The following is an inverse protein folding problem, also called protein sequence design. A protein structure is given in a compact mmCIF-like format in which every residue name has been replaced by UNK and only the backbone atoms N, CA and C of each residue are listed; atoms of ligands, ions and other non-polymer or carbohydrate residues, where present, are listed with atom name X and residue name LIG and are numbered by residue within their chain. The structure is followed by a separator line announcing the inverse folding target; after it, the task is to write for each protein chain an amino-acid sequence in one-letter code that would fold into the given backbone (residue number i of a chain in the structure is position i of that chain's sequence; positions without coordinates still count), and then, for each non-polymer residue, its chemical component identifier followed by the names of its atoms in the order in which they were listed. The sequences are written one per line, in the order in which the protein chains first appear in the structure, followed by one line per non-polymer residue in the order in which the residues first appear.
data_IF_129286512017
#
_entry.id   IF_129286512017
#
_cell.length_a   1.000
_cell.length_b   1.000
_cell.length_c   1.000
_cell.angle_alpha   90.00
_cell.angle_beta   90.00
_cell.angle_gamma   90.00
#
_symmetry.space_group_name_H-M   'P 1'
#
loop_
_entity.id
_entity.type
_entity.pdbx_description
1 polymer ?
#
# COMPACT_ATOMS: atom_id res chain seq x y z
N UNK A 1 2.63 4.56 14.45
CA UNK A 1 3.82 3.28 15.24
C UNK A 1 4.21 2.32 14.29
N UNK A 2 3.74 2.18 12.86
CA UNK A 2 4.27 1.08 12.39
C UNK A 2 5.24 0.89 11.87
N UNK A 3 5.68 2.55 10.96
CA UNK A 3 6.76 1.99 9.95
C UNK A 3 8.26 1.79 11.14
N UNK A 4 8.26 2.66 12.40
CA UNK A 4 9.59 2.53 13.25
C UNK A 4 9.78 1.26 13.32
N UNK A 5 9.08 0.19 13.48
CA UNK A 5 8.84 -1.29 14.09
C UNK A 5 9.66 -1.96 12.09
N UNK A 6 9.10 -1.36 11.26
CA UNK A 6 9.14 -2.01 10.16
C UNK A 6 10.47 -1.84 9.69
N UNK A 7 11.03 -0.35 9.85
CA UNK A 7 12.44 -0.05 9.95
C UNK A 7 13.60 -0.58 10.68
N UNK A 8 13.18 -0.73 12.14
CA UNK A 8 14.50 -1.17 12.65
C UNK A 8 14.20 -3.15 12.02
N UNK A 9 13.40 -3.56 11.91
CA UNK A 9 13.48 -5.18 11.13
C UNK A 9 14.32 -5.25 10.41
N UNK A 10 13.30 -4.12 9.07
CA UNK A 10 14.49 -4.47 7.72
C UNK A 10 16.10 -3.60 7.92
N UNK A 11 16.43 -2.74 8.89
CA UNK A 11 17.43 -2.84 8.99
C UNK A 11 18.62 -3.94 10.12
N UNK A 12 17.77 -4.38 10.61
CA UNK A 12 18.37 -5.96 10.92
C UNK A 12 18.37 -7.20 9.54
N UNK A 13 18.10 -6.68 8.56
CA UNK A 13 18.08 -7.90 7.48
C UNK A 13 16.15 -8.10 7.09
N UNK A 14 15.48 -8.14 7.35
CA UNK A 14 14.23 -8.84 7.22
C UNK A 14 13.65 -7.79 5.77
N UNK A 15 12.69 -8.76 5.50
CA UNK A 15 11.98 -8.43 4.38
C UNK A 15 10.54 -8.08 5.42
N UNK A 16 10.05 -6.44 5.32
CA UNK A 16 8.72 -6.63 5.89
C UNK A 16 7.93 -6.13 5.34
N UNK A 17 6.74 -6.28 5.22
CA UNK A 17 5.26 -5.38 4.38
C UNK A 17 4.81 -5.10 5.37
N UNK A 18 4.52 -3.50 4.73
CA UNK A 18 3.40 -2.68 5.81
C UNK A 18 2.21 -2.55 5.33
N UNK A 19 0.98 -1.99 5.37
CA UNK A 19 0.03 -1.87 5.31
C UNK A 19 -0.57 -0.95 6.05
N UNK A 20 -0.48 0.77 4.91
CA UNK A 20 -1.21 2.06 5.47
C UNK A 20 -1.89 2.78 4.75
N UNK A 21 -3.11 2.91 5.34
CA UNK A 21 -4.28 3.58 4.66
C UNK A 21 -3.73 5.27 4.63
N UNK A 22 -2.90 5.85 5.84
CA UNK A 22 -3.00 7.05 5.77
C UNK A 22 -1.74 7.96 4.83
N UNK A 23 -2.16 9.11 4.17
CA UNK A 23 -1.62 9.67 3.26
C UNK A 23 0.45 10.08 4.02
N UNK A 24 -0.17 10.36 4.84
CA UNK A 24 1.29 11.03 5.86
C UNK A 24 2.32 9.81 6.21
N UNK A 25 1.90 8.53 6.65
CA UNK A 25 2.00 7.44 6.96
C UNK A 25 3.02 7.04 5.30
N UNK A 26 1.97 6.91 4.50
CA UNK A 26 2.64 6.57 3.22
C UNK A 26 4.33 7.24 2.47
N UNK A 27 3.90 8.71 2.89
CA UNK A 27 5.08 9.21 2.78
C UNK A 27 6.43 9.14 3.78
N UNK A 28 6.05 8.92 4.64
CA UNK A 28 6.94 8.21 6.02
C UNK A 28 7.78 7.13 5.72
N UNK A 29 7.08 6.27 5.37
CA UNK A 29 7.27 4.88 5.00
C UNK A 29 8.15 5.03 3.20
N UNK A 30 7.48 5.84 2.65
CA UNK A 30 8.47 6.07 1.21
C UNK A 30 9.93 6.39 1.26
N UNK A 31 9.64 7.10 2.37
CA UNK A 31 11.04 8.12 2.66
C UNK A 31 12.48 7.26 3.36
N UNK A 32 11.99 6.07 4.11
CA UNK A 32 12.85 5.42 4.54
C UNK A 32 12.68 4.33 3.69
N UNK A 33 11.88 3.72 3.05
CA UNK A 33 12.33 2.66 1.92
C UNK A 33 13.38 3.38 0.73
N UNK A 34 13.37 4.63 0.80
CA UNK A 34 14.35 5.42 -0.29
C UNK A 34 15.87 5.25 0.22
N UNK A 35 15.46 5.24 2.15
CA UNK A 35 16.91 5.22 2.69
C UNK A 35 17.58 4.07 2.48
N UNK A 36 16.73 2.84 2.84
CA UNK A 36 17.27 1.47 2.95
C UNK A 36 17.90 1.38 1.92
N UNK A 37 17.54 1.20 0.28
CA UNK A 37 17.49 1.42 -0.69
C UNK A 37 18.66 1.87 -1.23
N UNK A 38 19.26 3.05 -0.46
CA UNK A 38 20.42 3.72 -0.76
C UNK A 38 21.67 3.08 0.23
N UNK A 39 21.49 2.67 1.07
CA UNK A 39 22.30 1.95 2.16
C UNK A 39 21.67 -0.26 1.65
N UNK A 40 21.60 -0.27 0.88
CA UNK A 40 22.00 -1.23 0.21
C UNK A 40 22.54 -1.48 -1.17
N UNK A 41 22.61 -0.40 -1.75
CA UNK A 41 23.42 0.15 -3.00
C UNK A 41 24.81 0.39 -2.64
N UNK A 42 24.74 0.67 -1.31
CA UNK A 42 26.49 1.05 -0.91
C UNK A 42 26.63 -0.12 -0.22
N UNK A 43 26.26 -1.32 -0.58
CA UNK A 43 26.84 -2.69 0.59
C UNK A 43 26.52 -2.98 1.57
N UNK A 44 25.67 -2.46 2.16
CA UNK A 44 25.15 -2.42 3.53
C UNK A 44 24.46 -3.77 3.08
N UNK A 45 24.60 -5.15 4.53
CA UNK A 45 23.67 -6.08 4.61
C UNK A 45 22.04 -5.70 5.18
N UNK A 46 21.29 -4.84 4.43
CA UNK A 46 19.88 -4.06 5.07
C UNK A 46 19.12 -5.20 4.39
N UNK A 47 17.63 -5.52 5.15
CA UNK A 47 16.61 -5.76 4.36
C UNK A 47 15.88 -4.34 3.50
N UNK A 48 14.33 -5.11 3.61
CA UNK A 48 13.31 -3.99 2.36
C UNK A 48 12.43 -3.81 3.53
N UNK A 49 11.61 -3.01 2.90
CA UNK A 49 10.22 -2.90 3.44
C UNK A 49 9.09 -2.82 1.83
N UNK A 50 8.14 -3.21 1.83
CA UNK A 50 7.59 -2.88 0.67
C UNK A 50 5.80 -2.36 1.50
N UNK A 51 5.68 -1.42 0.96
CA UNK A 51 4.55 -0.51 1.46
C UNK A 51 3.13 -0.84 0.39
N UNK A 52 2.40 -1.17 1.06
CA UNK A 52 1.02 -1.79 0.76
C UNK A 52 -0.06 -1.21 1.33
N UNK A 53 -0.97 -0.29 0.10
CA UNK A 53 -2.30 0.52 0.68
C UNK A 53 -3.45 0.34 0.27
N UNK A 54 -4.41 0.59 0.67
CA UNK A 54 -6.38 0.71 0.69
C UNK A 54 -6.19 0.39 -0.79
N UNK A 55 -6.01 1.09 -1.66
CA UNK A 55 -6.09 1.03 -3.26
C UNK A 55 -5.20 -0.43 -3.56
N UNK A 56 -3.86 -0.99 -3.41
CA UNK A 56 -3.66 -2.05 -3.37
C UNK A 56 -3.92 -3.61 -2.89
N UNK A 57 -4.96 -3.74 -1.60
CA UNK A 57 -5.75 -4.23 -1.56
C UNK A 57 -6.81 -4.62 -2.25
N UNK A 58 -7.56 -3.11 -2.56
CA UNK A 58 -9.34 -3.68 -3.49
C UNK A 58 -8.44 -3.93 -4.57
N UNK A 59 -7.64 -3.65 -5.11
CA UNK A 59 -7.24 -3.92 -6.59
C UNK A 59 -6.97 -5.47 -6.59
N UNK A 60 -6.48 -6.01 -5.54
CA UNK A 60 -6.11 -7.97 -5.42
C UNK A 60 -7.36 -8.62 -5.09
N UNK A 61 -8.39 -7.59 -3.90
CA UNK A 61 -9.66 -8.35 -4.02
C UNK A 61 -10.81 -8.05 -4.77
N UNK A 62 -10.44 -7.22 -6.38
CA UNK A 62 -11.58 -7.39 -7.37
C UNK A 62 -11.62 -8.70 -8.32
N UNK A 63 -12.60 -9.08 -8.46
CA UNK A 63 -13.32 -10.35 -8.93
C UNK A 63 -13.34 -11.49 -7.66
N UNK A 64 -13.14 -11.15 -6.53
CA UNK A 64 -12.93 -12.28 -5.47
C UNK A 64 -14.43 -12.00 -4.70
N UNK A 65 -14.42 -13.16 -3.40
CA UNK A 65 -15.35 -13.49 -2.82
C UNK A 65 -15.82 -12.02 -2.01
N UNK A 66 -14.74 -10.82 -1.68
CA UNK A 66 -15.10 -9.86 -1.24
C UNK A 66 -15.88 -8.63 -2.35
N UNK A 67 -14.83 -8.22 -3.28
CA UNK A 67 -15.40 -7.59 -4.12
C UNK A 67 -15.76 -7.65 -6.18
N UNK A 68 -16.96 -8.68 -5.74
CA UNK A 68 -17.12 -9.44 -7.15
C UNK A 68 -17.19 -9.05 -8.11
N UNK A 69 -17.45 -7.77 -8.02
CA UNK A 69 -18.02 -6.70 -9.09
C UNK A 69 -17.40 -5.29 -9.27
N UNK A 70 -17.67 -4.28 -10.03
CA UNK A 70 -17.50 -2.92 -10.47
C UNK A 70 -18.29 -2.30 -9.23
N UNK A 71 -19.63 -2.55 -9.05
CA UNK A 71 -20.48 -1.84 -7.97
C UNK A 71 -20.13 -2.32 -6.57
N UNK A 72 -19.87 -3.65 -6.35
CA UNK A 72 -19.59 -4.08 -5.15
C UNK A 72 -18.54 -3.19 -4.74
N UNK A 73 -17.20 -2.84 -5.71
CA UNK A 73 -16.10 -1.81 -5.52
C UNK A 73 -16.82 -0.38 -5.20
N UNK A 74 -17.45 -0.12 -6.24
CA UNK A 74 -17.77 1.76 -5.59
C UNK A 74 -18.29 1.72 -4.56
N UNK A 75 -19.02 0.45 -4.29
CA UNK A 75 -19.54 0.73 -2.45
C UNK A 75 -18.68 0.78 -1.68
N UNK A 76 -17.83 -0.42 -1.65
CA UNK A 76 -17.10 -0.54 -0.66
C UNK A 76 -15.74 1.05 -0.70
N UNK A 77 -15.34 1.48 -2.13
CA UNK A 77 -14.66 2.79 -1.89
C UNK A 77 -15.48 4.03 -1.22
N UNK A 78 -16.43 3.97 -1.55
CA UNK A 78 -17.18 5.28 -0.99
C UNK A 78 -17.17 4.88 0.77
N UNK A 79 -17.35 3.50 1.67
CA UNK A 79 -17.70 3.70 2.98
C UNK A 79 -15.90 3.38 3.23
N UNK A 80 -15.30 3.72 2.68
CA UNK A 80 -13.85 3.89 2.83
C UNK A 80 -13.03 5.30 2.93
N UNK A 81 -13.07 5.85 1.81
CA UNK A 81 -12.83 7.28 1.50
C UNK A 81 -12.97 8.12 2.55
N UNK A 82 -14.20 7.89 3.41
CA UNK A 82 -14.11 9.01 4.54
C UNK A 82 -13.44 8.58 5.89
N UNK A 83 -12.83 7.71 5.70
CA UNK A 83 -11.92 6.88 6.75
C UNK A 83 -10.86 6.98 6.50
N UNK A 84 -10.54 7.00 5.45
CA UNK A 84 -8.73 6.67 5.11
C UNK A 84 -8.46 7.97 3.74
N UNK A 85 -7.80 9.39 4.51
CA UNK A 85 -7.14 10.10 3.30
C UNK A 85 -6.05 9.87 2.54
N UNK A 86 -5.78 8.59 2.50
CA UNK A 86 -4.72 8.07 1.09
C UNK A 86 -5.54 7.17 0.10
N UNK A 87 -6.44 7.69 0.32
CA UNK A 87 -7.33 7.53 -1.58
C UNK A 87 -7.97 8.67 -2.49
N UNK A 88 -7.12 8.96 -3.02
CA UNK A 88 -7.36 9.48 -4.23
C UNK A 88 -9.26 9.27 -4.30
N UNK A 89 -9.53 10.31 -5.75
CA UNK A 89 -11.32 10.09 -6.34
C UNK A 89 -10.81 8.85 -6.92
N UNK A 90 -12.08 8.06 -6.68
CA UNK A 90 -11.75 6.55 -7.42
C UNK A 90 -12.01 6.90 -9.41
N UNK A 91 -12.20 8.05 -9.75
CA UNK A 91 -11.88 8.01 -10.47
C UNK A 91 -10.70 7.85 -11.51
N UNK A 92 -9.94 8.65 -10.65
CA UNK A 92 -8.13 8.62 -10.44
C UNK A 92 -7.74 7.27 -10.42
N UNK A 93 -8.32 6.45 -9.94
CA UNK A 93 -7.83 4.90 -10.04
C UNK A 93 -7.90 4.21 -10.67
N UNK A 94 -7.15 2.81 -11.32
CA UNK A 94 -7.71 1.83 -12.09
C UNK A 94 -8.49 1.24 -11.90
N UNK A 95 -9.15 1.17 -10.16
CA UNK A 95 -9.93 0.20 -10.10
C UNK A 95 -11.02 -0.39 -10.86
N UNK A 96 -11.56 0.37 -11.33
CA UNK A 96 -12.83 0.17 -12.45
C UNK A 96 -12.31 0.02 -13.81
N UNK A 97 -10.89 -0.03 -13.91
CA UNK A 97 -10.85 -0.78 -15.69
C UNK A 97 -10.81 -1.68 -15.84
N UNK A 98 -10.99 -2.24 -17.27
CA UNK A 98 -11.50 -3.63 -17.50
C UNK A 98 -9.94 -4.64 -17.29
N UNK A 99 -9.39 -3.97 -16.97
CA UNK A 99 -8.09 -4.87 -16.52
C UNK A 99 -8.05 -5.50 -15.39
N UNK A 100 -8.83 -4.99 -14.75
CA UNK A 100 -8.87 -5.56 -13.06
C UNK A 100 -9.90 -6.55 -13.30
N UNK A 101 -10.80 -6.76 -14.41
CA UNK A 101 -11.99 -7.26 -13.77
C UNK A 101 -11.92 -8.28 -14.81
N UNK A 102 -10.81 -8.93 -15.80
CA UNK A 102 -10.69 -9.62 -17.06
C UNK A 102 -11.15 -11.33 -16.60
#
# INVERSE_FOLDING_TARGET
MVIAHAVVAAESGDKVTVLIDDGAGARIATSEISRLERLRMSGCAVGSITLVNTLTVLARAAGGQHIPDKAAMRAVYQKLRHLDDGLPPLEATPLLSPALWA
#
